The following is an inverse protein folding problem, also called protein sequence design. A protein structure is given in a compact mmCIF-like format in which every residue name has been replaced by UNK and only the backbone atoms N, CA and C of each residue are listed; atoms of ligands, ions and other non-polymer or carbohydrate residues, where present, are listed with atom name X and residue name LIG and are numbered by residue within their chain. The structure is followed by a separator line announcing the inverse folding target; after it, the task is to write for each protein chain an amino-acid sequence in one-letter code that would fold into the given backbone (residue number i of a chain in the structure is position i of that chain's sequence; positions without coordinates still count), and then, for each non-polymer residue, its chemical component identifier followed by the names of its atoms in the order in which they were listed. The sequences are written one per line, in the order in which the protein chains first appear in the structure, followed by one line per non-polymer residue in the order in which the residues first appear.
data_IF_946854365122
#
_entry.id   IF_946854365122
#
_cell.length_a   1.000
_cell.length_b   1.000
_cell.length_c   1.000
_cell.angle_alpha   90.00
_cell.angle_beta   90.00
_cell.angle_gamma   90.00
#
_symmetry.space_group_name_H-M   'P 1'
#
loop_
_entity.id
_entity.type
_entity.pdbx_description
1 polymer ?
#
# COMPACT_ATOMS: atom_id res chain seq x y z
N UNK A 1 -11.41 65.71 2.23
CA UNK A 1 -11.78 64.76 3.08
C UNK A 1 -12.56 63.96 2.69
N UNK A 2 -13.39 63.81 1.17
CA UNK A 2 -14.25 63.51 0.33
C UNK A 2 -13.62 62.73 -0.70
N UNK A 3 -13.07 63.32 -1.18
CA UNK A 3 -12.21 62.87 -2.59
C UNK A 3 -10.77 61.85 -2.91
N UNK A 4 -10.11 61.75 -1.74
CA UNK A 4 -9.00 60.55 -1.37
C UNK A 4 -9.20 59.14 -1.05
N UNK A 5 -10.48 59.11 -0.38
CA UNK A 5 -10.73 57.79 0.10
C UNK A 5 -11.35 56.84 -0.84
N UNK A 6 -12.08 57.39 -2.10
CA UNK A 6 -12.43 56.65 -3.21
C UNK A 6 -11.80 56.15 -4.26
N UNK A 7 -10.11 56.38 -4.01
CA UNK A 7 -9.04 56.14 -4.55
C UNK A 7 -8.35 54.44 -3.73
N UNK A 8 -9.01 54.60 -2.55
CA UNK A 8 -8.07 53.59 -1.53
C UNK A 8 -8.66 51.95 -1.82
N UNK A 9 -10.29 52.35 -2.15
CA UNK A 9 -11.21 51.24 -2.03
C UNK A 9 -11.51 50.45 -3.47
N UNK A 10 -10.57 50.77 -4.57
CA UNK A 10 -10.99 50.53 -5.84
C UNK A 10 -9.62 49.53 -6.18
N UNK A 11 -8.50 49.75 -5.49
CA UNK A 11 -7.39 48.82 -5.38
C UNK A 11 -7.32 47.56 -4.81
N UNK A 12 -8.33 47.06 -3.74
CA UNK A 12 -8.23 46.03 -2.94
C UNK A 12 -9.23 44.85 -3.73
N UNK A 13 -9.86 45.18 -4.49
CA UNK A 13 -10.54 44.58 -5.33
C UNK A 13 -9.80 43.56 -6.10
N UNK A 14 -8.87 43.89 -6.72
CA UNK A 14 -8.33 42.85 -7.72
C UNK A 14 -7.10 41.77 -7.78
N UNK A 15 -7.38 41.74 -6.16
CA UNK A 15 -6.38 40.49 -5.60
C UNK A 15 -7.63 39.26 -5.23
N UNK A 16 -8.62 38.94 -5.81
CA UNK A 16 -9.63 38.18 -6.30
C UNK A 16 -9.14 37.98 -7.19
N UNK A 17 -8.88 36.18 -7.02
CA UNK A 17 -9.23 35.05 -7.75
C UNK A 17 -7.66 34.90 -8.69
N UNK A 18 -6.64 34.57 -8.23
CA UNK A 18 -5.59 34.25 -8.91
C UNK A 18 -6.45 32.28 -8.67
N UNK A 19 -7.29 32.27 -10.06
CA UNK A 19 -7.97 30.94 -10.66
C UNK A 19 -6.58 29.88 -10.98
N UNK A 20 -6.27 29.09 -10.15
CA UNK A 20 -5.27 28.02 -10.81
C UNK A 20 -6.19 27.71 -11.74
N UNK A 21 -5.22 28.32 -12.91
CA UNK A 21 -5.49 27.40 -14.33
C UNK A 21 -4.95 26.46 -14.10
N UNK A 22 -5.53 24.57 -13.47
CA UNK A 22 -5.86 23.86 -13.90
C UNK A 22 -5.23 23.27 -15.19
N UNK A 23 -3.55 23.42 -16.15
CA UNK A 23 -3.23 23.22 -17.24
C UNK A 23 -3.98 22.26 -17.80
N UNK A 24 -5.03 22.55 -18.89
CA UNK A 24 -5.10 21.35 -19.83
C UNK A 24 -3.45 20.65 -20.06
N UNK A 25 -3.53 19.34 -19.45
CA UNK A 25 -2.08 18.50 -19.43
C UNK A 25 -3.04 17.71 -20.84
N UNK A 26 -2.37 18.03 -22.19
CA UNK A 26 -2.49 17.63 -23.10
C UNK A 26 -2.40 15.59 -22.83
N UNK A 27 -3.13 14.53 -21.99
CA UNK A 27 -2.01 12.95 -22.23
C UNK A 27 -1.28 12.85 -23.34
N UNK A 28 -0.65 12.65 -23.10
CA UNK A 28 0.48 11.95 -23.67
C UNK A 28 0.30 10.48 -23.81
N UNK A 29 0.15 10.07 -25.02
CA UNK A 29 -0.03 8.54 -25.48
C UNK A 29 1.05 8.14 -25.13
N UNK A 30 1.21 7.01 -24.25
CA UNK A 30 2.76 6.03 -23.61
C UNK A 30 2.49 4.89 -25.06
N UNK A 31 3.56 4.30 -25.51
CA UNK A 31 3.73 3.27 -26.26
C UNK A 31 4.93 2.25 -25.35
N UNK A 32 5.02 1.04 -25.29
CA UNK A 32 5.55 0.05 -24.62
C UNK A 32 7.39 0.32 -25.20
N UNK A 33 7.62 1.32 -24.84
CA UNK A 33 9.23 1.47 -25.66
C UNK A 33 9.80 2.06 -24.62
N UNK A 34 10.77 2.19 -24.36
CA UNK A 34 11.83 2.98 -23.34
C UNK A 34 12.11 4.58 -23.51
N UNK A 35 12.09 4.56 -25.23
CA UNK A 35 12.06 6.00 -25.50
C UNK A 35 10.52 6.19 -25.18
N UNK A 36 9.44 6.08 -25.17
CA UNK A 36 8.31 6.62 -24.91
C UNK A 36 8.07 6.72 -23.58
N UNK A 37 8.49 5.57 -22.66
CA UNK A 37 8.29 5.79 -20.88
C UNK A 37 9.34 6.84 -20.59
N UNK A 38 10.42 7.46 -21.09
CA UNK A 38 11.36 7.92 -20.68
C UNK A 38 11.02 9.99 -21.09
N UNK A 39 9.74 10.10 -21.47
CA UNK A 39 9.03 11.29 -21.60
C UNK A 39 8.23 11.60 -20.19
N UNK A 40 8.17 10.81 -19.40
CA UNK A 40 7.54 11.03 -18.35
C UNK A 40 8.77 11.50 -17.21
N UNK A 41 9.14 12.72 -17.49
CA UNK A 41 10.66 13.29 -17.20
C UNK A 41 10.27 13.96 -15.77
N UNK A 42 9.31 14.15 -15.21
CA UNK A 42 8.53 14.62 -13.84
C UNK A 42 8.16 13.68 -13.14
N UNK A 43 8.43 13.42 -11.62
CA UNK A 43 7.80 12.86 -10.51
C UNK A 43 6.59 14.30 -10.20
N UNK A 44 5.39 13.82 -10.38
CA UNK A 44 4.39 14.50 -9.62
C UNK A 44 4.10 14.76 -8.56
N UNK A 45 3.94 16.60 -8.74
CA UNK A 45 4.08 17.58 -7.27
C UNK A 45 3.19 16.85 -6.10
N UNK A 46 2.35 16.11 -6.42
CA UNK A 46 1.85 15.85 -5.07
C UNK A 46 2.02 14.62 -4.70
N UNK A 47 3.05 13.68 -5.12
CA UNK A 47 4.15 12.65 -4.61
C UNK A 47 5.08 13.66 -3.87
N UNK A 48 5.88 14.17 -4.71
CA UNK A 48 7.40 15.12 -4.66
C UNK A 48 7.21 16.33 -3.60
N UNK A 49 6.02 16.75 -3.24
CA UNK A 49 5.78 17.34 -1.65
C UNK A 49 5.30 16.39 -1.09
N UNK A 50 4.60 14.99 -1.22
CA UNK A 50 4.31 14.50 0.03
C UNK A 50 5.26 13.71 1.10
N UNK A 51 6.43 13.68 0.67
CA UNK A 51 7.62 13.57 1.52
C UNK A 51 7.63 12.23 2.69
N UNK A 52 6.25 11.93 3.23
CA UNK A 52 5.85 11.17 4.42
C UNK A 52 5.00 10.06 3.44
N UNK A 53 4.75 8.93 3.90
CA UNK A 53 4.18 8.06 3.50
C UNK A 53 3.96 6.13 4.21
N UNK A 54 2.86 5.72 4.44
CA UNK A 54 3.20 4.74 5.21
C UNK A 54 2.51 2.90 3.94
N UNK A 55 3.60 2.43 4.41
CA UNK A 55 3.13 0.82 3.99
C UNK A 55 2.67 0.36 4.93
N UNK A 56 1.74 -0.87 4.73
CA UNK A 56 2.01 -2.49 5.47
C UNK A 56 2.41 -3.64 5.35
N UNK A 57 3.43 -3.93 5.63
CA UNK A 57 3.98 -5.53 5.41
C UNK A 57 2.54 -6.65 6.28
N UNK A 58 1.23 -6.73 5.51
CA UNK A 58 0.36 -7.78 6.67
C UNK A 58 -0.49 -8.60 5.39
N UNK A 59 -0.26 -9.86 5.89
CA UNK A 59 -0.56 -11.48 5.12
C UNK A 59 -0.60 -12.58 5.89
N UNK A 60 -0.86 -13.54 5.05
CA UNK A 60 -0.62 -14.95 5.68
C UNK A 60 0.89 -14.84 6.89
N UNK A 61 2.00 -14.36 6.43
CA UNK A 61 3.33 -14.82 7.28
C UNK A 61 2.86 -13.88 8.61
N UNK A 62 1.73 -12.80 8.88
CA UNK A 62 1.56 -12.47 10.44
C UNK A 62 0.59 -13.34 10.95
N UNK A 63 0.23 -14.44 10.43
CA UNK A 63 -0.22 -15.84 11.51
C UNK A 63 0.63 -15.96 12.04
N UNK A 64 1.95 -16.30 11.63
CA UNK A 64 3.01 -16.76 11.97
C UNK A 64 3.76 -16.11 13.49
N UNK A 65 3.44 -14.69 12.86
CA UNK A 65 4.24 -13.58 13.96
C UNK A 65 5.52 -14.24 14.29
N UNK A 66 6.75 -14.65 13.68
CA UNK A 66 7.86 -15.25 13.68
C UNK A 66 9.56 -14.74 13.72
N UNK A 67 10.25 -14.53 14.25
CA UNK A 67 11.38 -14.25 13.54
C UNK A 67 12.03 -12.80 13.45
N UNK A 68 13.28 -12.51 13.33
CA UNK A 68 13.26 -10.89 12.96
C UNK A 68 12.77 -10.13 11.60
N UNK A 69 12.74 -11.29 10.67
CA UNK A 69 11.54 -10.75 9.17
C UNK A 69 10.54 -11.72 9.48
N UNK A 70 9.50 -11.42 9.79
CA UNK A 70 8.28 -12.15 9.53
C UNK A 70 7.84 -12.49 8.19
N UNK A 71 7.69 -11.52 7.61
CA UNK A 71 7.17 -11.31 5.96
C UNK A 71 8.40 -12.51 4.99
N UNK A 72 9.77 -13.53 5.43
CA UNK A 72 10.08 -14.05 4.92
C UNK A 72 10.04 -15.57 5.53
N UNK A 73 8.84 -15.57 6.69
CA UNK A 73 8.82 -16.99 6.86
C UNK A 73 8.46 -18.07 6.36
N UNK A 74 7.73 -17.87 5.48
CA UNK A 74 7.01 -18.97 4.02
C UNK A 74 8.49 -19.29 3.12
N UNK A 75 9.47 -18.58 3.45
CA UNK A 75 10.50 -18.94 2.52
C UNK A 75 11.55 -19.55 3.62
N UNK A 76 11.41 -19.33 4.79
CA UNK A 76 12.68 -19.37 6.05
C UNK A 76 12.26 -21.33 6.11
N UNK A 77 11.16 -21.35 6.10
CA UNK A 77 10.23 -22.43 6.36
C UNK A 77 10.82 -23.90 6.09
N UNK A 78 11.11 -23.78 5.10
CA UNK A 78 11.90 -24.79 4.10
C UNK A 78 13.09 -24.60 4.07
N UNK A 79 14.14 -24.19 4.67
CA UNK A 79 15.43 -23.82 4.38
C UNK A 79 15.59 -24.74 5.46
N UNK A 80 16.48 -26.01 5.58
CA UNK A 80 17.26 -27.16 6.49
C UNK A 80 17.76 -26.36 7.61
N UNK A 81 17.08 -27.67 8.74
CA UNK A 81 17.38 -27.24 10.12
C UNK A 81 17.03 -25.71 10.78
N UNK A 82 16.66 -25.09 10.06
CA UNK A 82 16.63 -23.31 10.48
C UNK A 82 15.26 -23.01 11.84
N UNK A 83 15.06 -21.78 12.68
CA UNK A 83 14.18 -21.79 13.47
C UNK A 83 12.65 -21.67 13.48
N UNK A 84 12.93 -20.98 12.13
CA UNK A 84 11.26 -21.48 11.38
C UNK A 84 10.49 -22.31 11.21
N UNK A 85 11.67 -23.24 10.93
CA UNK A 85 10.75 -24.81 11.09
C UNK A 85 10.57 -25.21 12.21
N UNK A 86 11.53 -25.44 13.12
CA UNK A 86 11.49 -25.66 14.52
C UNK A 86 10.04 -25.31 14.93
N UNK A 87 10.05 -24.32 15.26
CA UNK A 87 8.73 -22.67 15.41
C UNK A 87 7.33 -23.76 14.62
N UNK A 88 7.73 -23.97 13.62
CA UNK A 88 6.14 -24.17 12.32
C UNK A 88 6.22 -25.50 13.49
N UNK A 89 6.96 -27.10 13.84
CA UNK A 89 7.08 -28.14 13.90
C UNK A 89 6.18 -28.03 15.00
N UNK A 90 6.56 -27.11 16.28
CA UNK A 90 6.54 -27.02 17.25
C UNK A 90 5.15 -26.74 17.89
N UNK A 91 4.10 -25.40 16.98
CA UNK A 91 3.28 -24.42 17.16
C UNK A 91 2.01 -25.06 16.39
N UNK A 92 2.22 -25.77 14.93
CA UNK A 92 1.29 -26.36 13.51
C UNK A 92 1.32 -27.14 13.70
N UNK A 93 2.47 -28.45 13.90
CA UNK A 93 2.78 -29.49 13.53
C UNK A 93 3.90 -30.00 12.68
N UNK A 94 3.95 -30.53 12.38
CA UNK A 94 4.90 -31.44 11.67
C UNK A 94 4.86 -30.93 10.18
N UNK A 95 6.46 -30.62 9.62
CA UNK A 95 6.39 -30.18 8.26
C UNK A 95 6.55 -31.24 7.37
N UNK A 96 5.67 -31.47 6.28
CA UNK A 96 5.86 -32.71 5.84
C UNK A 96 5.61 -32.46 3.64
N UNK A 97 5.52 -33.07 3.21
CA UNK A 97 5.29 -32.57 1.04
C UNK A 97 3.86 -32.42 1.57
N UNK A 98 2.79 -32.61 2.28
CA UNK A 98 1.31 -32.08 1.96
C UNK A 98 1.07 -31.11 2.92
N UNK A 99 1.42 -31.15 4.23
CA UNK A 99 1.24 -29.69 5.10
C UNK A 99 2.65 -28.81 5.46
N UNK A 100 2.22 -27.56 4.91
CA UNK A 100 3.39 -26.90 5.03
C UNK A 100 2.62 -25.25 5.65
N UNK A 101 2.93 -24.01 4.84
CA UNK A 101 3.04 -22.89 4.67
C UNK A 101 1.43 -22.66 4.58
N UNK A 102 1.47 -22.67 3.61
CA UNK A 102 -0.05 -23.07 2.76
C UNK A 102 -1.63 -23.15 3.26
N UNK A 103 -1.29 -24.06 4.02
CA UNK A 103 -2.00 -24.95 5.39
C UNK A 103 -2.56 -23.79 6.26
N UNK A 104 -1.78 -22.48 6.70
CA UNK A 104 -1.71 -21.75 7.32
C UNK A 104 -2.74 -20.97 6.97
N UNK A 105 -2.90 -20.35 5.53
CA UNK A 105 -3.51 -19.25 5.29
C UNK A 105 -5.05 -19.13 5.12
N UNK A 106 -5.77 -20.03 6.01
CA UNK A 106 -7.31 -20.04 6.11
C UNK A 106 -7.42 -19.46 7.78
N UNK A 107 -6.30 -19.24 8.27
CA UNK A 107 -6.18 -19.11 9.92
C UNK A 107 -6.23 -17.27 9.49
N UNK A 108 -5.38 -16.86 8.57
CA UNK A 108 -5.40 -15.50 8.51
C UNK A 108 -6.65 -14.76 8.02
N UNK A 109 -7.60 -14.45 9.08
CA UNK A 109 -9.26 -14.41 8.94
C UNK A 109 -9.32 -12.93 9.25
N UNK A 110 -8.21 -11.81 9.57
CA UNK A 110 -8.49 -10.67 9.46
C UNK A 110 -10.08 -9.59 10.43
N UNK A 111 -10.21 -10.72 11.55
CA UNK A 111 -11.30 -10.52 12.01
C UNK A 111 -11.75 -9.53 12.41
N UNK A 112 -10.84 -8.37 13.19
CA UNK A 112 -10.72 -7.33 13.51
C UNK A 112 -10.16 -6.00 12.58
N UNK A 113 -9.96 -6.38 11.56
CA UNK A 113 -9.48 -5.63 10.38
C UNK A 113 -10.59 -4.23 10.28
N UNK A 114 -10.15 -3.17 10.37
CA UNK A 114 -10.74 -2.12 9.97
C UNK A 114 -9.71 -1.22 9.06
N UNK A 115 -9.93 -1.36 7.77
CA UNK A 115 -9.78 0.14 6.45
C UNK A 115 -10.08 1.65 7.11
N UNK A 116 -10.95 1.45 7.58
CA UNK A 116 -11.05 3.81 8.35
C UNK A 116 -10.26 3.52 9.26
N UNK A 117 -10.51 3.01 10.40
CA UNK A 117 -9.48 2.98 11.05
C UNK A 117 -8.23 3.13 10.58
N UNK A 118 -7.47 2.02 10.11
CA UNK A 118 -6.40 2.07 9.56
C UNK A 118 -5.87 3.51 8.72
N UNK A 119 -6.91 3.82 7.92
CA UNK A 119 -7.12 4.96 6.81
C UNK A 119 -6.56 6.68 7.92
N UNK A 120 -7.56 6.32 8.53
CA UNK A 120 -7.40 7.46 9.55
C UNK A 120 -6.31 7.69 10.34
N UNK A 121 -5.86 6.81 10.90
CA UNK A 121 -4.51 6.30 11.67
C UNK A 121 -3.39 6.66 11.31
N UNK A 122 -3.66 6.90 9.84
CA UNK A 122 -2.06 7.07 8.55
C UNK A 122 -2.42 8.41 8.13
N UNK A 123 -3.48 8.66 8.43
CA UNK A 123 -4.04 10.16 8.12
C UNK A 123 -3.69 11.29 9.09
N UNK A 124 -3.88 10.77 10.37
CA UNK A 124 -3.85 11.61 11.82
C UNK A 124 -1.68 11.60 11.97
N UNK A 125 -1.18 10.30 11.38
CA UNK A 125 0.19 10.06 11.51
C UNK A 125 1.06 11.55 10.53
N UNK A 126 0.09 11.99 9.93
CA UNK A 126 0.72 13.16 8.82
C UNK A 126 1.26 12.30 7.21
N UNK A 127 1.16 11.17 6.67
CA UNK A 127 1.29 10.37 6.57
C UNK A 127 0.33 11.23 4.65
N UNK A 128 0.96 11.34 3.36
CA UNK A 128 0.41 11.62 2.28
C UNK A 128 0.14 10.93 1.08
N UNK A 129 0.74 9.50 1.63
CA UNK A 129 0.30 8.38 0.67
C UNK A 129 0.75 7.35 1.47
N UNK A 130 -0.61 6.57 1.46
CA UNK A 130 -0.08 5.00 2.12
C UNK A 130 -0.67 3.80 1.32
N UNK A 131 -1.16 2.63 1.81
CA UNK A 131 -1.26 1.10 1.24
C UNK A 131 -0.67 0.02 1.84
N UNK A 132 -1.53 -1.10 1.30
CA UNK A 132 -1.11 -2.24 1.98
C UNK A 132 0.17 -3.01 0.89
N UNK A 133 1.11 -4.15 1.31
CA UNK A 133 1.24 -4.57 0.39
C UNK A 133 0.45 -5.48 -0.41
N UNK A 134 0.52 -5.86 -1.72
CA UNK A 134 -0.53 -6.19 -2.45
C UNK A 134 -0.48 -7.61 -2.87
N UNK A 135 0.56 -8.15 -2.75
CA UNK A 135 1.12 -9.15 -3.14
C UNK A 135 2.81 -9.37 -2.22
N UNK A 136 3.45 -10.26 -1.58
CA UNK A 136 4.48 -10.71 -1.08
C UNK A 136 5.29 -11.78 -1.72
N UNK A 137 6.38 -11.91 -1.33
CA UNK A 137 7.30 -13.41 -2.10
C UNK A 137 6.28 -14.67 -1.56
N UNK A 138 5.28 -14.59 -0.71
CA UNK A 138 4.72 -15.82 -0.58
C UNK A 138 3.77 -16.27 -1.49
N UNK A 139 3.33 -14.87 -2.48
CA UNK A 139 2.45 -15.70 -4.05
C UNK A 139 0.93 -15.43 -3.19
N UNK A 140 0.64 -14.88 -2.20
CA UNK A 140 -0.81 -14.36 -1.86
C UNK A 140 -1.35 -13.27 -2.13
N UNK A 141 -2.11 -13.21 -3.10
CA UNK A 141 -2.82 -11.85 -3.64
C UNK A 141 -3.56 -11.35 -2.40
N UNK A 142 -3.48 -10.17 -2.01
CA UNK A 142 -4.44 -9.49 -1.01
C UNK A 142 -5.80 -8.91 -1.96
N UNK A 143 -5.86 -8.91 -2.80
CA UNK A 143 -6.78 -9.04 -3.77
C UNK A 143 -8.13 -9.99 -4.47
N UNK A 144 -9.09 -9.51 -5.30
CA UNK A 144 -9.54 -10.73 -5.83
C UNK A 144 -9.03 -11.07 -6.89
N UNK A 145 -8.00 -11.43 -7.83
CA UNK A 145 -7.81 -12.04 -8.63
C UNK A 145 -7.84 -13.25 -9.91
N UNK A 146 -8.21 -12.87 -10.82
CA UNK A 146 -8.74 -14.14 -11.41
C UNK A 146 -7.36 -15.42 -12.05
N UNK A 147 -6.45 -15.03 -11.73
CA UNK A 147 -5.21 -15.39 -12.07
C UNK A 147 -4.69 -16.89 -11.33
N UNK A 148 -4.92 -16.69 -9.72
CA UNK A 148 -4.65 -16.96 -8.76
C UNK A 148 -5.94 -17.77 -8.01
N UNK A 149 -5.91 -19.18 -7.49
CA UNK A 149 -6.90 -19.09 -6.22
C UNK A 149 -6.32 -19.11 -4.82
N UNK A 150 -5.09 -18.59 -4.57
CA UNK A 150 -4.60 -18.45 -3.56
C UNK A 150 -4.61 -16.75 -3.21
N UNK A 151 -5.53 -16.22 -3.18
CA UNK A 151 -6.25 -14.75 -2.85
C UNK A 151 -7.12 -14.21 -1.83
N UNK A 152 -7.10 -13.28 -0.86
CA UNK A 152 -7.79 -12.47 0.04
C UNK A 152 -9.25 -12.95 0.23
N UNK A 153 -10.23 -12.90 -1.45
CA UNK A 153 -11.29 -13.00 -1.68
C UNK A 153 -11.94 -14.50 -1.55
N UNK A 154 -10.64 -15.58 -2.07
CA UNK A 154 -11.14 -16.83 -1.83
C UNK A 154 -10.61 -18.05 -0.82
N UNK A 155 -9.54 -17.25 -0.27
CA UNK A 155 -9.20 -18.00 1.35
C UNK A 155 -9.02 -16.81 2.66
N UNK A 156 -8.93 -17.20 3.62
CA UNK A 156 -8.13 -16.55 4.46
C UNK A 156 -9.51 -15.43 5.52
N UNK A 157 -9.60 -14.25 4.65
CA UNK A 157 -10.57 -12.75 5.29
C UNK A 157 -11.91 -13.08 4.36
N UNK A 158 -11.94 -13.73 3.05
CA UNK A 158 -12.90 -13.77 2.08
C UNK A 158 -13.54 -12.55 1.80
N UNK A 159 -12.67 -11.27 1.49
CA UNK A 159 -12.75 -10.45 1.58
C UNK A 159 -11.84 -9.28 0.48
#
# INVERSE_FOLDING_TARGET
MLRLILLLSVGLLLFGCQQEQLGQHQAIKYEPTWESLREYKEVPKWLRDGKFGIYTHWGPYAVHAYGENTTWYSFALYMEDGEARQHFEKTFGKLTPQFGYKDLIPKFTAEKFDADEWAELFRKSGAKFAGPVAEHHDGFAMWDTKYSDWNAAKMGPKR
#
